data_IF_123097424790
#
_entry.id   IF_123097424790
#
_cell.length_a   1.000
_cell.length_b   1.000
_cell.length_c   1.000
_cell.angle_alpha   90.00
_cell.angle_beta   90.00
_cell.angle_gamma   90.00
#
_symmetry.space_group_name_H-M   'P 1'
#
loop_
_entity.id
_entity.type
_entity.pdbx_description
1 polymer ?
#
# COMPACT_ATOMS: atom_id res chain seq x y z
N UNK A 1 -10.69 -19.24 9.41
CA UNK A 1 -9.97 -20.05 8.09
C UNK A 1 -9.13 -21.29 8.06
N UNK A 2 -7.93 -20.36 9.30
CA UNK A 2 -6.66 -21.41 9.92
C UNK A 2 -7.88 -22.44 10.20
N UNK A 3 -8.47 -22.52 11.34
CA UNK A 3 -9.57 -23.80 11.97
C UNK A 3 -10.06 -25.18 10.97
N UNK A 4 -10.47 -24.19 9.49
CA UNK A 4 -10.95 -25.27 8.43
C UNK A 4 -10.20 -25.80 8.07
N UNK A 5 -9.14 -25.23 7.61
CA UNK A 5 -7.73 -25.64 6.47
C UNK A 5 -7.22 -26.54 7.36
N UNK A 6 -7.21 -26.21 9.20
CA UNK A 6 -6.46 -27.09 10.42
C UNK A 6 -6.94 -28.45 10.30
N UNK A 7 -8.63 -28.13 10.15
CA UNK A 7 -9.34 -29.63 10.56
C UNK A 7 -9.30 -30.47 9.37
N UNK A 8 -9.28 -29.61 7.96
CA UNK A 8 -9.29 -30.81 6.54
C UNK A 8 -7.82 -31.14 6.35
N UNK A 9 -6.72 -30.51 6.89
CA UNK A 9 -5.48 -30.76 7.50
C UNK A 9 -4.89 -32.22 7.85
N UNK A 10 -6.06 -32.04 8.86
CA UNK A 10 -6.13 -32.96 10.06
C UNK A 10 -7.06 -34.42 9.57
N UNK A 11 -7.93 -34.42 8.67
CA UNK A 11 -8.46 -35.44 8.38
C UNK A 11 -7.40 -36.83 7.14
N UNK A 12 -7.89 -37.92 7.45
CA UNK A 12 -7.16 -38.69 7.11
C UNK A 12 -6.61 -39.22 5.73
N UNK A 13 -7.27 -38.09 4.92
CA UNK A 13 -6.74 -38.19 3.21
C UNK A 13 -6.95 -36.35 2.61
N UNK A 14 -5.58 -35.75 2.90
CA UNK A 14 -5.57 -34.40 1.76
C UNK A 14 -5.94 -35.07 0.67
N UNK A 15 -6.78 -34.02 -0.72
CA UNK A 15 -6.93 -34.07 -1.54
C UNK A 15 -5.25 -33.84 -2.09
N UNK A 16 -5.10 -34.67 -3.37
CA UNK A 16 -3.82 -34.50 -3.96
C UNK A 16 -3.35 -33.80 -4.73
N UNK A 17 -4.50 -32.49 -4.85
CA UNK A 17 -4.33 -31.50 -5.80
C UNK A 17 -5.46 -30.49 -5.07
N UNK A 18 -5.23 -29.22 -5.08
CA UNK A 18 -5.99 -28.09 -4.91
C UNK A 18 -6.43 -27.29 -5.99
N UNK A 19 -7.34 -26.29 -6.29
CA UNK A 19 -7.16 -25.09 -7.30
C UNK A 19 -5.91 -24.11 -6.68
N UNK A 20 -5.39 -23.49 -8.02
CA UNK A 20 -4.58 -22.87 -7.68
C UNK A 20 -4.79 -21.23 -7.80
N UNK A 21 -4.70 -20.74 -6.71
CA UNK A 21 -4.07 -18.90 -6.75
C UNK A 21 -3.33 -18.62 -8.02
N UNK A 22 -5.02 -18.08 -8.96
CA UNK A 22 -4.12 -17.32 -10.28
C UNK A 22 -5.09 -16.05 -10.86
N UNK A 23 -4.00 -15.20 -10.74
CA UNK A 23 -4.40 -13.53 -10.48
C UNK A 23 -5.21 -13.00 -9.96
N UNK A 24 -6.78 -12.58 -10.18
CA UNK A 24 -7.26 -11.92 -9.22
C UNK A 24 -8.33 -13.03 -7.96
N UNK A 25 -7.90 -14.28 -8.27
CA UNK A 25 -8.65 -15.52 -7.60
C UNK A 25 -8.26 -16.89 -7.61
N UNK A 26 -9.27 -17.56 -7.16
CA UNK A 26 -8.30 -18.65 -7.23
C UNK A 26 -9.45 -19.51 -8.28
N UNK A 27 -8.77 -20.05 -9.55
CA UNK A 27 -9.29 -21.07 -10.69
C UNK A 27 -9.81 -22.26 -10.30
N UNK A 28 -10.58 -23.18 -10.29
CA UNK A 28 -10.59 -24.53 -10.01
C UNK A 28 -10.86 -25.15 -11.65
N UNK A 29 -10.82 -24.87 -12.31
CA UNK A 29 -9.84 -25.47 -13.49
C UNK A 29 -8.43 -25.66 -13.52
N UNK A 30 -7.50 -24.87 -13.20
CA UNK A 30 -6.39 -24.97 -12.65
C UNK A 30 -5.78 -25.70 -10.90
N UNK A 31 -5.44 -26.81 -11.48
CA UNK A 31 -5.01 -27.38 -9.99
C UNK A 31 -3.47 -27.55 -9.80
N UNK A 32 -3.11 -27.30 -8.63
CA UNK A 32 -1.46 -27.56 -8.45
C UNK A 32 -1.41 -28.86 -7.11
N UNK A 33 -0.43 -29.47 -7.20
CA UNK A 33 0.09 -30.50 -5.86
C UNK A 33 -0.61 -29.94 -4.61
N UNK A 34 -0.96 -30.46 -3.31
CA UNK A 34 -1.39 -30.15 -2.54
C UNK A 34 0.02 -30.62 -1.46
N UNK A 35 0.44 -29.22 -1.30
CA UNK A 35 1.25 -28.56 0.06
C UNK A 35 1.45 -27.95 1.01
N UNK A 36 1.80 -27.43 1.56
CA UNK A 36 1.20 -26.98 3.24
C UNK A 36 1.29 -25.59 2.59
N UNK A 37 2.58 -25.13 1.58
CA UNK A 37 2.25 -23.71 0.59
C UNK A 37 0.83 -23.40 0.36
N UNK A 38 0.88 -24.47 -0.82
CA UNK A 38 -0.39 -23.87 -1.31
C UNK A 38 -1.81 -24.16 -0.96
N UNK A 39 -2.16 -25.03 0.23
CA UNK A 39 -3.27 -24.73 1.31
C UNK A 39 -3.49 -23.63 2.14
N UNK A 40 -2.08 -22.92 2.53
CA UNK A 40 -1.77 -21.65 3.10
C UNK A 40 -1.65 -20.41 2.35
N UNK A 41 -1.56 -20.88 1.02
CA UNK A 41 -0.96 -19.91 0.28
C UNK A 41 -1.74 -18.30 0.30
N UNK A 42 -3.13 -18.11 0.57
CA UNK A 42 -4.49 -16.81 0.95
C UNK A 42 -4.10 -16.14 2.22
N UNK A 43 -3.57 -17.28 3.37
CA UNK A 43 -3.40 -17.05 4.80
C UNK A 43 -2.08 -16.00 4.74
N UNK A 44 -1.34 -16.68 4.11
CA UNK A 44 0.20 -16.24 4.45
C UNK A 44 0.33 -14.61 3.18
N UNK A 45 -1.11 -14.61 2.16
CA UNK A 45 -0.82 -13.76 1.66
C UNK A 45 -1.48 -12.52 2.79
N UNK A 46 -2.56 -12.88 3.08
CA UNK A 46 -3.50 -12.10 4.35
C UNK A 46 -2.28 -11.57 5.30
N UNK A 47 -1.71 -12.33 6.10
CA UNK A 47 -0.51 -11.60 7.05
C UNK A 47 -0.02 -10.98 6.56
N UNK A 48 0.52 -10.81 5.45
CA UNK A 48 1.39 -10.00 4.80
C UNK A 48 0.77 -8.55 4.50
N UNK A 49 -0.47 -8.66 3.65
CA UNK A 49 -1.55 -7.72 3.61
C UNK A 49 -1.29 -6.93 4.80
N UNK A 50 -1.72 -7.55 5.80
CA UNK A 50 -2.46 -7.30 7.02
C UNK A 50 -1.57 -6.52 7.87
N UNK A 51 0.05 -6.63 7.57
CA UNK A 51 1.04 -6.33 8.47
C UNK A 51 1.92 -4.89 7.74
N UNK A 52 1.83 -5.20 5.84
CA UNK A 52 2.17 -4.19 5.54
C UNK A 52 1.43 -3.27 5.33
N UNK A 53 0.20 -3.20 5.08
CA UNK A 53 -0.51 -1.43 5.08
C UNK A 53 -0.33 -0.54 6.14
N UNK A 54 -0.54 -1.06 7.33
CA UNK A 54 -0.24 -0.60 8.48
C UNK A 54 0.94 -0.19 8.53
N UNK A 55 2.00 -0.83 8.52
CA UNK A 55 3.52 -0.21 8.01
C UNK A 55 3.81 0.36 7.61
N UNK A 56 3.51 0.62 6.44
CA UNK A 56 3.31 1.87 5.27
C UNK A 56 2.82 2.83 5.68
N UNK A 57 1.86 2.88 6.22
CA UNK A 57 1.05 3.76 7.14
C UNK A 57 1.62 4.82 8.04
N UNK A 58 2.47 3.77 8.53
CA UNK A 58 2.66 4.63 10.30
C UNK A 58 4.04 5.67 9.24
N UNK A 59 4.75 4.58 8.10
CA UNK A 59 5.88 5.50 7.39
C UNK A 59 5.35 6.77 6.75
N UNK A 60 4.00 6.74 6.08
CA UNK A 60 3.51 8.02 6.04
C UNK A 60 2.87 9.22 6.35
N UNK A 61 2.41 8.39 7.53
CA UNK A 61 2.29 9.42 8.89
C UNK A 61 2.99 9.92 9.69
N UNK A 62 4.62 9.41 9.31
CA UNK A 62 5.65 10.40 9.55
C UNK A 62 6.28 10.81 8.43
N UNK A 63 5.72 11.11 7.04
CA UNK A 63 6.17 11.78 6.07
C UNK A 63 6.03 13.45 6.55
N UNK A 64 7.60 14.30 6.38
CA UNK A 64 7.51 15.83 6.73
C UNK A 64 6.55 16.11 5.66
N UNK A 65 5.50 17.19 5.96
CA UNK A 65 4.66 18.00 5.40
C UNK A 65 5.54 19.12 4.88
N UNK A 66 5.00 19.75 4.10
CA UNK A 66 4.81 20.55 3.02
C UNK A 66 3.53 22.21 3.67
N UNK A 67 3.89 22.81 4.33
CA UNK A 67 3.37 23.65 4.87
C UNK A 67 3.50 25.01 4.49
N UNK A 68 1.89 25.57 4.21
CA UNK A 68 2.27 27.03 4.12
C UNK A 68 3.06 28.18 5.16
N UNK A 69 4.12 28.69 4.94
CA UNK A 69 4.91 29.26 6.20
C UNK A 69 4.24 30.52 6.64
N UNK A 70 3.24 31.08 5.94
CA UNK A 70 2.77 32.36 6.10
C UNK A 70 1.04 31.53 7.09
N UNK A 71 0.90 30.57 7.24
CA UNK A 71 -0.17 29.90 7.72
C UNK A 71 0.13 28.06 8.11
N UNK A 72 1.24 28.64 9.08
CA UNK A 72 1.93 27.29 9.60
C UNK A 72 0.49 26.59 10.23
N UNK A 73 -0.08 27.00 11.17
CA UNK A 73 -0.98 26.03 12.25
C UNK A 73 -2.35 25.83 11.10
N UNK A 74 -2.81 26.07 10.53
CA UNK A 74 -3.83 25.84 9.41
C UNK A 74 -3.78 25.34 8.70
N UNK A 75 -2.32 25.08 8.01
CA UNK A 75 -1.89 24.27 7.28
C UNK A 75 -1.84 23.15 7.88
N UNK A 76 -0.66 23.12 8.99
CA UNK A 76 -0.50 21.63 9.36
C UNK A 76 -1.90 20.82 9.45
N UNK A 77 -2.75 21.45 10.34
CA UNK A 77 -4.29 21.07 10.77
C UNK A 77 -4.79 20.20 9.55
N UNK A 78 -4.59 21.05 8.36
CA UNK A 78 -5.35 20.06 7.29
C UNK A 78 -4.79 19.03 6.79
N UNK A 79 -3.14 19.26 6.93
CA UNK A 79 -2.52 18.14 6.55
C UNK A 79 -2.53 16.85 7.21
N UNK A 80 -2.66 17.27 8.73
CA UNK A 80 -3.47 15.99 9.35
C UNK A 80 -4.44 15.37 9.17
N UNK A 81 -5.58 16.31 8.69
CA UNK A 81 -6.76 15.91 8.60
C UNK A 81 -6.54 14.92 7.11
N UNK A 82 -5.93 15.37 5.97
CA UNK A 82 -5.78 14.78 5.03
C UNK A 82 -4.93 13.52 5.38
N UNK A 83 -3.82 13.11 5.89
CA UNK A 83 -3.17 12.17 6.50
C UNK A 83 -3.85 11.21 7.00
N UNK A 84 -4.42 11.58 8.01
CA UNK A 84 -5.94 10.45 8.67
C UNK A 84 -6.73 10.12 7.81
N UNK A 85 -7.12 10.44 7.04
CA UNK A 85 -8.45 10.20 5.73
C UNK A 85 -7.05 9.19 4.86
N UNK A 86 -6.07 9.65 4.30
CA UNK A 86 -5.07 8.97 3.81
C UNK A 86 -5.08 7.29 4.56
N UNK A 87 -4.58 7.16 5.67
CA UNK A 87 -4.66 6.27 6.21
C UNK A 87 -5.76 5.16 6.29
N UNK A 88 -7.42 6.42 7.14
CA UNK A 88 -8.03 4.88 7.03
C UNK A 88 -8.45 4.33 5.33
N UNK A 89 -8.07 5.13 4.19
CA UNK A 89 -8.32 4.32 3.22
C UNK A 89 -7.58 3.07 3.02
N UNK A 90 -5.92 3.58 3.41
CA UNK A 90 -5.51 2.42 3.31
C UNK A 90 -5.32 0.94 4.05
N UNK A 91 -6.15 1.45 5.28
CA UNK A 91 -6.78 0.27 6.25
C UNK A 91 -7.53 -0.44 5.62
N UNK A 92 -8.72 0.50 4.98
CA UNK A 92 -9.80 -0.02 4.06
C UNK A 92 -9.55 -0.84 3.15
N UNK A 93 -8.44 -0.02 2.31
CA UNK A 93 -7.71 -1.59 1.23
C UNK A 93 -7.04 -2.67 1.74
N UNK A 94 -6.33 -2.31 2.55
CA UNK A 94 -6.14 -3.80 3.75
C UNK A 94 -7.10 -4.42 3.82
N UNK A 95 -8.48 -4.13 4.48
CA UNK A 95 -9.45 -5.29 4.43
C UNK A 95 -10.31 -5.53 3.14
N UNK A 96 -10.01 -4.64 2.10
CA UNK A 96 -10.71 -5.24 0.96
C UNK A 96 -9.92 -6.09 0.60
N UNK A 97 -8.69 -5.95 0.36
CA UNK A 97 -7.79 -6.94 -0.40
C UNK A 97 -7.52 -8.60 1.06
N UNK A 98 -8.11 -8.17 1.99
CA UNK A 98 -8.17 -9.20 2.93
C UNK A 98 -9.25 -9.84 2.68
N UNK A 99 -10.44 -9.29 2.40
CA UNK A 99 -11.52 -10.05 1.42
C UNK A 99 -11.66 -10.57 0.88
N UNK A 100 -11.05 -9.68 -0.42
CA UNK A 100 -10.86 -10.76 -1.79
C UNK A 100 -10.15 -12.19 -1.66
N UNK A 101 -8.88 -12.50 -1.05
CA UNK A 101 -8.05 -13.43 -0.36
C UNK A 101 -9.16 -14.17 0.30
N UNK A 102 -9.67 -13.80 1.15
CA UNK A 102 -10.72 -14.49 1.89
C UNK A 102 -12.06 -15.18 1.09
N UNK A 103 -12.34 -15.09 -0.09
CA UNK A 103 -13.34 -15.08 -1.45
C UNK A 103 -11.98 -16.41 -2.00
N UNK A 104 -11.43 -15.97 -2.17
CA UNK A 104 -9.83 -17.04 -2.98
C UNK A 104 -9.60 -17.93 -1.96
N UNK A 105 -9.47 -18.63 -0.79
CA UNK A 105 -9.43 -19.52 0.23
C UNK A 105 -10.88 -20.25 -0.08
N UNK A 106 -11.92 -19.69 -0.24
CA UNK A 106 -13.40 -20.37 -0.18
C UNK A 106 -13.47 -21.37 -0.96
N UNK A 107 -13.08 -20.68 -2.47
CA UNK A 107 -13.09 -20.97 -3.26
C UNK A 107 -11.82 -21.96 -3.75
N UNK A 108 -10.61 -21.94 -3.51
CA UNK A 108 -9.13 -23.25 -2.96
C UNK A 108 -9.70 -23.94 -2.31
N UNK A 109 -10.35 -23.97 -1.70
CA UNK A 109 -10.73 -25.23 -0.76
C UNK A 109 -12.62 -25.75 -1.20
N UNK A 110 -13.02 -25.42 -2.57
CA UNK A 110 -14.15 -25.28 -3.06
C UNK A 110 -15.66 -25.65 -1.67
N UNK A 111 -15.22 -24.98 -0.69
CA UNK A 111 -16.23 -24.74 0.52
C UNK A 111 -17.49 -23.65 0.06
N UNK A 112 -17.18 -22.67 -0.85
CA UNK A 112 -18.13 -22.34 -1.84
C UNK A 112 -17.85 -21.43 -2.66
N UNK A 113 -18.69 -21.48 -4.11
CA UNK A 113 -18.40 -20.84 -5.15
C UNK A 113 -18.58 -19.94 -5.63
N UNK A 114 -18.31 -18.75 -4.81
CA UNK A 114 -18.70 -17.36 -5.23
C UNK A 114 -18.33 -16.62 -6.59
N UNK A 115 -19.38 -16.20 -7.06
CA UNK A 115 -18.61 -15.32 -8.25
C UNK A 115 -17.07 -14.50 -8.43
N UNK A 116 -16.73 -14.30 -9.63
CA UNK A 116 -15.24 -13.74 -10.03
C UNK A 116 -15.36 -12.92 -9.63
N UNK A 117 -16.45 -11.80 -9.29
CA UNK A 117 -17.35 -10.27 -9.10
C UNK A 117 -17.23 -10.22 -7.53
N UNK A 118 -17.29 -11.02 -6.66
CA UNK A 118 -17.37 -11.00 -5.26
C UNK A 118 -15.89 -10.99 -4.83
N UNK A 119 -14.83 -11.56 -5.85
CA UNK A 119 -13.39 -11.20 -5.07
C UNK A 119 -13.14 -10.02 -5.81
N UNK A 120 -13.54 -9.53 -6.79
CA UNK A 120 -12.42 -8.61 -7.66
C UNK A 120 -13.61 -6.92 -6.95
N UNK A 121 -15.01 -7.38 -6.98
CA UNK A 121 -15.94 -5.71 -6.32
C UNK A 121 -15.02 -4.92 -5.17
N UNK A 122 -14.58 -5.67 -4.58
CA UNK A 122 -13.69 -4.99 -3.00
C UNK A 122 -12.70 -4.30 -3.56
N UNK A 123 -11.92 -4.92 -4.53
CA UNK A 123 -10.88 -4.31 -4.90
C UNK A 123 -11.30 -2.91 -5.66
N UNK A 124 -12.01 -2.55 -6.09
CA UNK A 124 -12.37 -1.36 -6.94
C UNK A 124 -12.24 0.32 -5.77
N UNK A 125 -12.61 -0.39 -4.20
CA UNK A 125 -12.04 0.94 -3.62
C UNK A 125 -11.13 1.36 -3.44
N UNK A 126 -9.82 0.32 -3.56
CA UNK A 126 -8.73 0.92 -3.80
C UNK A 126 -7.95 1.84 -4.67
N UNK A 127 -8.80 2.18 -5.71
CA UNK A 127 -8.67 3.03 -6.89
C UNK A 127 -9.31 3.96 -6.84
N UNK A 128 -11.09 3.30 -6.61
CA UNK A 128 -11.78 4.74 -6.42
C UNK A 128 -11.83 5.70 -4.86
N UNK A 129 -11.82 4.79 -3.89
CA UNK A 129 -11.55 5.23 -2.43
C UNK A 129 -10.49 7.05 -2.10
N UNK A 130 -9.03 6.15 -2.70
CA UNK A 130 -8.01 7.27 -3.12
C UNK A 130 -8.33 8.35 -4.12
N UNK A 131 -9.02 8.15 -5.25
CA UNK A 131 -8.98 9.18 -5.84
C UNK A 131 -10.32 10.35 -5.69
N UNK A 132 -11.24 10.08 -5.16
CA UNK A 132 -12.35 10.63 -4.32
C UNK A 132 -12.11 11.40 -3.51
N UNK A 133 -11.14 10.99 -2.33
CA UNK A 133 -10.45 11.72 -1.24
C UNK A 133 -9.50 12.74 -1.97
N UNK A 134 -8.81 12.41 -2.97
CA UNK A 134 -7.75 13.87 -3.48
C UNK A 134 -8.57 14.36 -4.50
N UNK A 135 -9.87 14.16 -4.74
CA UNK A 135 -10.34 14.88 -5.57
C UNK A 135 -11.23 15.95 -4.84
N UNK A 136 -11.95 15.59 -3.46
CA UNK A 136 -12.46 15.85 -2.22
C UNK A 136 -11.10 17.04 -1.73
N UNK A 137 -10.51 16.66 -0.96
CA UNK A 137 -9.38 17.26 -0.30
C UNK A 137 -8.43 18.08 -0.77
N UNK A 138 -7.74 17.73 -2.15
CA UNK A 138 -6.77 18.34 -2.58
C UNK A 138 -5.75 17.90 -2.19
N UNK A 139 -4.32 17.44 -3.01
CA UNK A 139 -3.20 17.18 -2.76
C UNK A 139 -2.59 17.75 -1.62
N UNK A 140 -2.24 17.73 -0.26
CA UNK A 140 -1.82 17.95 1.39
C UNK A 140 -2.85 18.69 2.02
N UNK A 141 -4.36 18.31 1.63
CA UNK A 141 -5.56 18.84 2.16
C UNK A 141 -5.81 20.11 1.43
N UNK A 142 -5.16 21.20 0.22
CA UNK A 142 -5.50 22.52 0.26
C UNK A 142 -6.68 22.09 0.38
N UNK A 143 -7.96 21.76 -0.02
CA UNK A 143 -9.48 21.92 -0.75
C UNK A 143 -10.36 21.92 0.79
N UNK A 144 -9.73 21.26 1.47
CA UNK A 144 -10.35 20.92 3.15
C UNK A 144 -10.70 22.46 3.09
N UNK A 145 -11.77 22.36 4.30
CA UNK A 145 -12.35 23.97 4.50
C UNK A 145 -11.74 24.33 5.79
N UNK A 146 -11.04 25.52 5.58
CA UNK A 146 -10.43 26.47 6.78
C UNK A 146 -11.67 26.38 7.55
N UNK A 147 -10.79 26.39 9.26
CA UNK A 147 -11.89 27.30 10.49
C UNK A 147 -11.41 28.59 10.52
N UNK A 148 -12.53 28.47 11.31
CA UNK A 148 -12.56 30.28 11.76
C UNK A 148 -11.59 30.92 12.46
N UNK A 149 -11.08 31.95 12.11
CA UNK A 149 -9.39 32.80 12.52
C UNK A 149 -8.40 32.18 11.33
N UNK A 150 -8.38 30.80 10.85
CA UNK A 150 -7.58 30.45 9.55
C UNK A 150 -7.23 31.28 8.61
N UNK A 151 -8.23 32.43 8.29
CA UNK A 151 -7.67 33.65 7.49
C UNK A 151 -7.04 34.56 7.99
N UNK A 152 -7.54 34.83 9.05
CA UNK A 152 -6.24 35.97 9.98
C UNK A 152 -4.82 35.55 9.95
N UNK A 153 -4.59 34.33 10.11
CA UNK A 153 -3.12 33.54 10.10
C UNK A 153 -2.76 34.05 9.30
N UNK A 154 -1.04 34.79 9.88
CA UNK A 154 -0.44 35.08 8.97
C UNK A 154 1.02 35.24 10.22
N UNK A 155 2.00 34.90 9.40
CA UNK A 155 3.53 34.92 10.40
C UNK A 155 4.20 35.37 9.88
N UNK A 156 4.11 36.18 8.78
CA UNK A 156 5.10 37.30 8.10
C UNK A 156 6.58 36.58 7.44
N UNK A 157 6.38 35.13 7.65
CA UNK A 157 6.90 34.10 6.85
C UNK A 157 6.62 33.79 5.01
N UNK A 158 7.69 33.87 4.77
CA UNK A 158 7.87 33.40 3.48
C UNK A 158 8.72 31.81 3.49
N UNK A 159 8.07 30.99 2.47
CA UNK A 159 8.10 29.62 2.27
C UNK A 159 9.41 29.32 1.74
N UNK A 160 10.64 28.75 2.67
CA UNK A 160 11.49 28.56 2.43
C UNK A 160 12.12 27.48 0.72
N UNK A 161 13.00 28.43 0.77
CA UNK A 161 13.50 27.51 -1.02
C UNK A 161 14.17 26.87 -0.20
N UNK A 162 13.28 25.09 -0.59
CA UNK A 162 14.04 24.45 -0.98
C UNK A 162 14.64 23.63 -2.35
N UNK A 163 14.03 24.63 -2.67
CA UNK A 163 14.45 23.88 -4.56
C UNK A 163 15.87 23.34 -4.84
N UNK A 164 16.85 23.89 -4.20
CA UNK A 164 18.26 23.76 -4.16
C UNK A 164 18.47 22.58 -3.69
N UNK A 165 17.78 21.90 -3.16
CA UNK A 165 17.72 20.11 -2.91
C UNK A 165 17.32 19.27 -3.55
N UNK A 166 15.99 19.70 -4.98
CA UNK A 166 15.37 19.55 -5.62
C UNK A 166 16.41 19.12 -6.86
N UNK A 167 16.48 17.87 -7.34
CA UNK A 167 17.44 17.52 -8.60
C UNK A 167 16.76 16.96 -9.83
N UNK A 168 16.98 16.60 -10.84
CA UNK A 168 16.37 15.50 -12.05
C UNK A 168 14.94 16.40 -12.74
N UNK A 169 15.03 17.83 -12.57
CA UNK A 169 13.75 18.57 -12.94
C UNK A 169 12.78 18.15 -11.51
N UNK A 170 13.07 18.36 -10.24
CA UNK A 170 11.99 18.48 -8.95
C UNK A 170 11.35 17.02 -9.03
N UNK A 171 12.16 15.64 -9.58
CA UNK A 171 11.75 14.60 -9.19
C UNK A 171 12.65 14.19 -8.22
N UNK A 172 13.82 14.12 -7.65
CA UNK A 172 14.85 13.65 -6.80
C UNK A 172 14.82 14.63 -6.09
N UNK A 173 14.92 14.17 -4.33
CA UNK A 173 15.00 14.78 -3.50
C UNK A 173 16.45 14.63 -2.61
N UNK A 174 17.23 15.45 -2.27
CA UNK A 174 18.35 14.50 -1.91
C UNK A 174 18.73 16.36 -0.65
N UNK A 175 18.88 15.90 0.74
CA UNK A 175 19.25 17.00 1.30
C UNK A 175 19.76 16.13 2.80
N UNK A 176 20.83 16.18 3.38
CA UNK A 176 21.76 15.36 4.16
C UNK A 176 21.68 16.03 5.46
N UNK A 177 20.57 17.51 5.82
CA UNK A 177 20.82 17.99 6.88
C UNK A 177 19.08 18.17 7.13
N UNK A 178 18.34 17.87 5.90
CA UNK A 178 16.64 16.94 6.45
C UNK A 178 16.57 15.57 7.10
N UNK A 179 15.95 15.95 8.33
CA UNK A 179 16.19 14.93 9.42
C UNK A 179 14.60 13.73 8.62
N UNK A 180 14.15 14.32 7.79
CA UNK A 180 12.92 13.66 7.30
C UNK A 180 13.25 12.81 6.17
N UNK A 181 12.97 11.12 6.61
CA UNK A 181 13.41 10.59 5.52
C UNK A 181 12.09 10.41 4.33
N UNK A 182 11.18 10.54 4.29
CA UNK A 182 9.88 10.50 3.77
C UNK A 182 9.47 12.04 3.36
N UNK A 183 9.17 12.45 2.52
CA UNK A 183 8.03 14.39 2.14
C UNK A 183 7.21 13.91 1.25
N UNK A 184 6.41 14.91 1.04
CA UNK A 184 5.52 15.39 -0.18
C UNK A 184 6.17 15.10 -1.12
N UNK A 185 6.26 14.96 -2.44
CA UNK A 185 6.91 15.14 -3.70
C UNK A 185 6.53 16.23 -3.93
N UNK A 186 7.35 17.09 -4.83
CA UNK A 186 7.02 18.46 -5.37
C UNK A 186 5.96 18.29 -6.86
N UNK A 187 6.21 17.34 -7.47
CA UNK A 187 5.04 17.40 -8.22
C UNK A 187 4.72 15.43 -8.78
N UNK A 188 3.37 15.77 -8.81
CA UNK A 188 2.15 14.76 -8.77
C UNK A 188 1.89 14.35 -7.14
N UNK A 189 0.72 13.65 -7.29
CA UNK A 189 0.11 12.53 -6.04
C UNK A 189 0.80 11.50 -5.18
N UNK A 190 1.93 12.33 -4.86
CA UNK A 190 2.64 11.48 -4.32
C UNK A 190 3.94 11.68 -3.11
N UNK A 191 4.44 10.44 -2.42
CA UNK A 191 5.13 11.09 -1.29
C UNK A 191 6.57 10.42 -2.08
N UNK A 192 7.74 11.09 -2.00
CA UNK A 192 9.24 10.69 -2.24
C UNK A 192 10.04 10.26 -0.95
N UNK A 193 11.20 9.63 -1.33
CA UNK A 193 12.16 9.85 -0.04
C UNK A 193 13.48 10.84 -0.32
N UNK A 194 14.04 11.45 0.79
CA UNK A 194 15.28 11.92 1.15
C UNK A 194 16.53 10.86 0.81
N UNK A 195 16.67 11.48 -0.68
CA UNK A 195 18.23 10.34 -0.53
C UNK A 195 19.29 10.75 -0.24
N UNK A 196 19.14 12.00 0.62
CA UNK A 196 20.09 12.56 1.54
C UNK A 196 20.13 11.48 2.88
N UNK A 197 19.32 10.97 2.87
CA UNK A 197 19.17 10.28 4.35
C UNK A 197 19.57 9.09 4.29
N UNK A 198 20.36 8.25 5.48
CA UNK A 198 21.03 6.84 5.20
C UNK A 198 20.04 5.70 4.80
N UNK A 199 18.75 6.19 5.69
CA UNK A 199 17.75 5.43 6.24
C UNK A 199 17.10 5.03 4.34
N UNK A 200 17.08 5.88 3.61
CA UNK A 200 16.39 5.59 2.54
C UNK A 200 17.31 4.92 1.28
N UNK A 201 18.73 4.84 1.43
CA UNK A 201 19.85 4.04 0.92
C UNK A 201 19.59 2.82 1.62
N UNK A 202 19.04 2.50 2.88
CA UNK A 202 18.77 1.30 3.19
C UNK A 202 18.15 0.60 2.50
N UNK A 203 16.56 1.58 2.84
CA UNK A 203 15.27 1.28 2.25
C UNK A 203 15.38 0.83 0.21
N UNK A 204 16.49 1.55 -0.18
CA UNK A 204 16.37 1.10 -2.08
C UNK A 204 17.96 0.05 -1.55
N UNK A 205 18.60 0.24 -1.15
CA UNK A 205 19.35 -1.16 -1.10
C UNK A 205 18.72 -2.20 -0.37
N UNK A 206 18.30 -2.65 0.15
CA UNK A 206 16.66 -3.76 0.57
C UNK A 206 15.65 -4.48 -0.70
N UNK A 207 15.35 -3.20 -1.15
CA UNK A 207 14.11 -3.16 -2.11
C UNK A 207 14.95 -3.74 -3.55
N UNK A 208 16.27 -3.49 -3.69
CA UNK A 208 17.23 -3.68 -5.02
C UNK A 208 17.66 -5.79 -4.66
N UNK A 209 18.16 -5.93 -3.21
CA UNK A 209 18.60 -6.90 -2.64
C UNK A 209 17.30 -7.55 -2.97
N UNK A 210 15.93 -7.49 -3.05
CA UNK A 210 14.84 -8.01 -2.98
C UNK A 210 14.85 -8.51 -5.01
N UNK A 211 14.59 -7.67 -5.18
CA UNK A 211 14.90 -7.49 -6.48
C UNK A 211 16.20 -8.55 -7.31
N UNK A 212 16.97 -8.17 -6.94
CA UNK A 212 18.55 -9.84 -7.27
C UNK A 212 18.18 -10.90 -6.96
N UNK A 213 17.57 -11.10 -5.66
CA UNK A 213 16.78 -12.15 -4.95
C UNK A 213 15.32 -13.07 -6.60
N UNK A 214 14.87 -12.35 -6.70
CA UNK A 214 14.19 -12.57 -7.66
C UNK A 214 14.11 -12.93 -9.04
N UNK A 215 15.19 -12.38 -9.26
CA UNK A 215 16.00 -12.62 -10.52
C UNK A 215 16.76 -13.60 -10.68
N UNK A 216 17.32 -13.55 -9.77
CA UNK A 216 18.47 -15.09 -9.26
C UNK A 216 17.69 -16.26 -9.80
N UNK A 217 16.43 -16.31 -9.33
CA UNK A 217 15.69 -17.42 -9.27
C UNK A 217 15.53 -18.05 -7.56
N UNK A 218 15.97 -17.64 -6.72
CA UNK A 218 15.94 -17.61 -5.27
C UNK A 218 14.46 -16.94 -4.72
N UNK A 219 13.96 -16.39 -5.25
CA UNK A 219 12.43 -16.43 -4.98
C UNK A 219 11.75 -16.36 -6.68
N UNK A 220 10.71 -17.52 -6.54
CA UNK A 220 10.03 -17.73 -7.73
C UNK A 220 9.10 -16.65 -8.23
N UNK A 221 9.66 -16.05 -9.18
CA UNK A 221 8.21 -15.00 -10.02
C UNK A 221 7.41 -16.29 -10.42
N UNK A 222 6.17 -15.74 -10.95
CA UNK A 222 5.52 -16.57 -11.27
C UNK A 222 5.73 -16.69 -12.94
N UNK A 223 6.03 -17.45 -13.68
CA UNK A 223 6.75 -17.49 -14.76
C UNK A 223 5.22 -17.04 -15.17
N UNK A 224 5.76 -15.52 -16.37
CA UNK A 224 5.31 -15.28 -17.49
C UNK A 224 4.72 -16.20 -18.72
N UNK A 225 4.07 -17.26 -18.15
CA UNK A 225 3.17 -18.06 -19.45
C UNK A 225 2.76 -16.95 -20.55
N UNK A 226 3.36 -17.34 -22.07
CA UNK A 226 2.54 -15.92 -22.41
C UNK A 226 1.06 -16.06 -22.66
N UNK A 227 0.17 -14.82 -22.54
CA UNK A 227 -0.87 -14.92 -22.68
C UNK A 227 -1.24 -15.14 -24.49
N UNK A 228 -0.84 -16.24 -24.95
CA UNK A 228 -0.82 -16.55 -26.61
C UNK A 228 -0.74 -17.96 -26.74
#
# INVERSE_FOLDING_TARGET
MVVIVWWRCSAPTLPATLASLHGLGADPARRAPTSVFTAFEPVLLQAVVTVAFPALTLVLLRARPDLDAARPAGSARRYRVYLRGMARLSLLGAACVNFSLFIAALRLWEVFALGTAAAVLPLAALVLGPLAWEWRAGQGGHRLPRLPGEEKEDSGLVQRDDDRHWHLAGTVYANRHDPGVVLHARFGQSWTLNLGHPVAWAVVAGLAALVLLALTGIIDLPERHGLF
#
